data_IF_540589496927
#
_entry.id   IF_540589496927
#
_cell.length_a   1.000
_cell.length_b   1.000
_cell.length_c   1.000
_cell.angle_alpha   90.00
_cell.angle_beta   90.00
_cell.angle_gamma   90.00
#
_symmetry.space_group_name_H-M   'P 1'
#
loop_
_entity.id
_entity.type
_entity.pdbx_description
1 polymer ?
#
# COMPACT_ATOMS: atom_id res chain seq x y z
N UNK A 1 10.74 9.43 9.87
CA UNK A 1 10.60 8.83 8.36
C UNK A 1 9.67 9.85 7.75
N UNK A 2 9.43 10.03 6.60
CA UNK A 2 8.72 10.83 5.82
C UNK A 2 7.34 10.22 5.72
N UNK A 3 6.27 10.92 6.19
CA UNK A 3 4.90 10.47 6.10
C UNK A 3 4.37 10.25 5.02
N UNK A 4 3.59 8.93 4.74
CA UNK A 4 3.60 8.36 3.49
C UNK A 4 1.98 9.27 3.19
N UNK A 5 2.16 9.58 1.94
CA UNK A 5 0.72 10.64 1.39
C UNK A 5 -0.11 9.29 0.70
N UNK A 6 -1.03 9.34 1.35
CA UNK A 6 -2.09 8.58 1.06
C UNK A 6 -2.99 9.37 0.39
N UNK A 7 -3.36 8.78 -1.48
CA UNK A 7 -4.18 9.20 -1.98
C UNK A 7 -5.55 8.19 -2.13
N UNK A 8 -6.91 8.33 -2.60
CA UNK A 8 -7.46 7.47 -2.62
C UNK A 8 -8.04 7.69 -4.27
N UNK A 9 -8.25 6.19 -4.28
CA UNK A 9 -8.54 5.78 -5.70
C UNK A 9 -10.07 5.65 -6.56
N UNK A 10 -10.47 7.05 -6.51
CA UNK A 10 -11.90 7.37 -6.81
C UNK A 10 -12.93 6.13 -7.60
N UNK A 11 -11.68 5.88 -8.61
CA UNK A 11 -12.35 4.98 -10.24
C UNK A 11 -12.59 3.76 -9.36
N UNK A 12 -11.91 3.39 -8.26
CA UNK A 12 -12.65 2.10 -7.87
C UNK A 12 -13.43 2.46 -6.53
N UNK A 13 -13.89 3.66 -6.44
CA UNK A 13 -15.05 3.51 -5.24
C UNK A 13 -16.28 2.44 -5.22
N UNK A 14 -17.18 1.93 -4.36
CA UNK A 14 -17.67 1.02 -4.64
C UNK A 14 -19.20 1.69 -5.06
N UNK A 15 -20.30 1.05 -4.80
CA UNK A 15 -21.55 1.25 -5.50
C UNK A 15 -22.46 2.54 -4.93
N UNK A 16 -22.11 2.38 -3.40
CA UNK A 16 -22.55 3.75 -2.33
C UNK A 16 -21.57 5.35 -2.47
N UNK A 17 -19.90 4.85 -3.18
CA UNK A 17 -19.58 5.90 -3.29
C UNK A 17 -18.18 5.77 -2.47
N UNK A 18 -18.22 4.63 -1.07
CA UNK A 18 -16.75 4.35 -0.59
C UNK A 18 -15.63 4.11 -1.04
N UNK A 19 -14.37 4.78 -0.67
CA UNK A 19 -13.77 4.70 -0.86
C UNK A 19 -12.94 2.75 -0.88
N UNK A 20 -12.33 2.05 -1.68
CA UNK A 20 -12.03 0.73 -1.58
C UNK A 20 -10.64 0.45 -2.08
N UNK A 21 -10.01 1.50 -2.24
CA UNK A 21 -8.39 1.53 -2.96
C UNK A 21 -7.81 2.67 -2.68
N UNK A 22 -6.41 2.43 -1.82
CA UNK A 22 -5.45 3.61 -1.68
C UNK A 22 -4.28 3.57 -2.29
N UNK A 23 -3.36 4.44 -2.71
CA UNK A 23 -2.57 4.46 -3.38
C UNK A 23 -1.21 5.28 -2.87
N UNK A 24 -0.07 4.91 -2.48
CA UNK A 24 1.00 5.95 -2.09
C UNK A 24 2.45 5.34 -2.61
N UNK A 25 3.22 6.88 -3.10
CA UNK A 25 3.96 6.39 -3.84
C UNK A 25 5.34 5.72 -2.46
N UNK A 26 6.20 4.79 -2.92
CA UNK A 26 7.33 4.35 -1.81
C UNK A 26 8.82 4.43 -2.28
N UNK A 27 8.84 4.63 -3.60
CA UNK A 27 10.20 4.29 -4.46
C UNK A 27 11.42 3.11 -4.48
N UNK A 28 10.49 2.25 -3.80
CA UNK A 28 11.23 0.45 -3.33
C UNK A 28 12.44 0.49 -4.78
N UNK A 29 13.63 -0.36 -4.38
CA UNK A 29 14.29 -0.68 -5.18
C UNK A 29 13.75 -1.50 -5.75
N UNK A 30 12.97 -2.83 -5.21
CA UNK A 30 12.96 -3.99 -5.36
C UNK A 30 11.22 -3.91 -5.95
N UNK A 31 10.31 -3.16 -5.15
CA UNK A 31 8.68 -3.30 -5.15
C UNK A 31 8.38 -2.11 -6.53
N UNK A 32 9.31 -1.40 -7.24
CA UNK A 32 8.84 -0.30 -7.51
C UNK A 32 8.79 1.37 -7.18
N UNK A 33 7.67 1.72 -7.76
CA UNK A 33 7.45 3.13 -7.53
C UNK A 33 6.68 3.43 -6.61
N UNK A 34 5.10 2.56 -6.38
CA UNK A 34 3.78 2.58 -6.11
C UNK A 34 3.38 1.37 -5.31
N UNK A 35 2.69 1.66 -4.09
CA UNK A 35 1.93 0.25 -3.50
C UNK A 35 0.17 0.91 -3.13
N UNK A 36 -0.03 -0.02 -3.24
CA UNK A 36 -1.55 0.13 -2.74
C UNK A 36 -2.25 -0.98 -1.83
N UNK A 37 -3.50 0.03 -1.42
CA UNK A 37 -3.92 -1.10 -0.67
C UNK A 37 -5.04 -1.08 -1.12
N UNK A 38 -5.96 -2.46 -0.98
CA UNK A 38 -7.53 -2.67 -1.23
C UNK A 38 -8.07 -3.58 -0.54
N UNK A 39 -9.17 -2.63 0.22
CA UNK A 39 -10.07 -3.46 1.03
C UNK A 39 -11.05 -4.39 -0.17
N UNK A 40 -10.79 -5.61 0.42
CA UNK A 40 -11.36 -6.81 -0.34
C UNK A 40 -12.82 -7.55 0.66
N UNK A 41 -13.55 -6.71 1.46
CA UNK A 41 -14.44 -7.01 2.40
C UNK A 41 -14.32 -7.32 3.68
N UNK A 42 -13.32 -8.30 3.48
CA UNK A 42 -12.98 -9.58 4.92
C UNK A 42 -11.72 -9.23 5.39
N UNK A 43 -10.61 -8.26 4.23
CA UNK A 43 -9.38 -7.99 4.39
C UNK A 43 -9.01 -6.91 3.81
N UNK A 44 -7.91 -6.22 4.21
CA UNK A 44 -7.04 -4.87 3.52
C UNK A 44 -5.66 -5.36 2.89
N UNK A 45 -6.14 -5.60 1.35
CA UNK A 45 -4.37 -6.45 0.72
C UNK A 45 -3.56 -5.22 0.09
N UNK A 46 -2.74 -5.18 0.80
CA UNK A 46 -1.17 -4.52 0.52
C UNK A 46 -0.84 -5.12 -1.08
N UNK A 47 -0.62 -4.58 -1.82
CA UNK A 47 -0.25 -4.75 -3.51
C UNK A 47 0.66 -4.17 -4.19
N UNK A 48 2.08 -4.22 -4.68
CA UNK A 48 2.65 -3.74 -5.16
C UNK A 48 3.11 -4.48 -7.42
N UNK A 49 3.42 -3.57 -7.91
CA UNK A 49 3.64 -3.94 -9.36
C UNK A 49 4.97 -4.36 -9.39
N UNK A 50 5.20 -6.15 -9.35
CA UNK A 50 6.51 -6.84 -9.43
C UNK A 50 6.72 -7.28 -10.42
N UNK A 51 6.32 -6.85 -11.83
CA UNK A 51 6.08 -7.56 -13.26
C UNK A 51 4.69 -8.16 -13.56
N UNK A 52 3.76 -7.41 -12.85
CA UNK A 52 2.48 -7.60 -12.27
C UNK A 52 2.03 -7.22 -10.93
N UNK A 53 0.79 -7.05 -10.41
CA UNK A 53 0.13 -6.47 -9.71
C UNK A 53 0.50 -8.25 -8.58
N UNK A 54 1.17 -7.74 -7.38
CA UNK A 54 1.22 -9.05 -6.52
C UNK A 54 0.74 -8.29 -4.95
N UNK A 55 -0.18 -9.09 -4.32
CA UNK A 55 -0.20 -8.74 -3.28
C UNK A 55 0.39 -9.84 -2.23
N UNK A 56 1.38 -8.50 -1.25
CA UNK A 56 2.12 -8.84 -0.30
C UNK A 56 1.59 -9.24 1.03
N UNK A 57 0.77 -8.80 1.29
CA UNK A 57 0.24 -8.64 2.91
C UNK A 57 -1.27 -8.49 3.07
N UNK A 58 -2.16 -9.12 3.94
CA UNK A 58 -3.18 -8.96 4.42
C UNK A 58 -3.16 -8.77 5.50
N UNK A 59 -4.28 -7.41 6.12
CA UNK A 59 -4.33 -6.82 7.27
C UNK A 59 -5.58 -6.92 8.00
N UNK A 60 -6.47 -6.84 9.10
CA UNK A 60 -7.66 -6.80 9.03
C UNK A 60 -8.02 -5.24 9.10
N UNK A 61 -7.30 -4.21 8.98
CA UNK A 61 -7.61 -2.85 9.01
C UNK A 61 -6.75 -2.05 7.99
N UNK A 62 -7.69 -0.78 7.29
CA UNK A 62 -6.76 -0.24 6.20
C UNK A 62 -5.58 0.61 7.70
N UNK A 63 -5.56 1.14 8.73
CA UNK A 63 -4.58 0.99 9.50
C UNK A 63 -3.36 0.35 10.35
N UNK A 64 -3.65 -0.74 9.94
CA UNK A 64 -2.66 -1.59 10.07
C UNK A 64 -1.72 -1.89 8.54
N UNK A 65 -2.64 -1.90 7.70
CA UNK A 65 -2.31 -1.69 6.58
C UNK A 65 -1.27 -1.05 6.13
N UNK A 66 -1.76 0.58 6.20
CA UNK A 66 -0.82 1.95 6.09
C UNK A 66 0.76 1.83 7.24
N UNK A 67 0.53 1.04 8.25
CA UNK A 67 1.32 0.76 9.20
C UNK A 67 2.70 -0.52 8.79
N UNK A 68 2.26 -1.55 8.18
CA UNK A 68 3.05 -2.52 7.65
C UNK A 68 3.60 -2.04 6.30
N UNK A 69 3.25 -0.99 5.47
CA UNK A 69 4.08 -0.36 4.58
C UNK A 69 5.11 0.40 4.94
N UNK A 70 4.81 1.05 6.00
CA UNK A 70 5.96 2.08 6.36
C UNK A 70 6.43 0.95 7.03
N UNK A 71 6.52 0.36 7.97
CA UNK A 71 7.47 -0.73 8.62
C UNK A 71 7.92 -1.73 7.53
N UNK A 72 7.57 -2.02 6.18
CA UNK A 72 8.16 -2.98 5.43
C UNK A 72 8.63 -2.47 4.13
N UNK A 73 7.73 -1.58 3.36
CA UNK A 73 8.06 -1.09 2.13
C UNK A 73 8.81 0.54 2.41
N UNK A 74 9.42 0.78 3.58
CA UNK A 74 9.69 2.32 3.80
C UNK A 74 10.88 2.24 4.32
N UNK A 75 11.83 1.33 4.71
CA UNK A 75 12.80 0.55 5.41
C UNK A 75 13.84 0.80 4.00
N UNK A 76 14.71 2.25 4.12
CA UNK A 76 15.80 2.18 3.68
C UNK A 76 16.90 1.40 4.56
N UNK A 77 17.00 0.34 4.00
CA UNK A 77 18.00 -0.43 4.94
C UNK A 77 19.71 0.37 4.95
N UNK A 78 19.48 1.37 6.18
CA UNK A 78 21.07 1.69 6.99
C UNK A 78 22.02 0.93 6.41
N UNK A 79 22.40 0.49 4.96
CA UNK A 79 23.47 -0.26 5.06
C UNK A 79 24.66 1.02 6.11
N UNK A 80 25.29 0.71 7.03
CA UNK A 80 26.16 1.68 7.58
C UNK A 80 27.39 1.43 6.40
N UNK A 81 27.59 2.48 6.12
CA UNK A 81 29.01 3.06 4.91
C UNK A 81 29.54 4.19 6.22
#
# INVERSE_FOLDING_TARGET
>A
MSKLTWNIVHECDDEEGNPVQWATEINHPKYGKYCWINDMGDYFGVEVDYGGFTELFKCKSLISAKRWVTTHLMIIRRTLL
#
